data_IF_321376989086
#
_entry.id   IF_321376989086
#
_cell.length_a   1.000
_cell.length_b   1.000
_cell.length_c   1.000
_cell.angle_alpha   90.00
_cell.angle_beta   90.00
_cell.angle_gamma   90.00
#
_symmetry.space_group_name_H-M   'P 1'
#
loop_
_entity.id
_entity.type
_entity.pdbx_description
1 polymer ?
#
# COMPACT_ATOMS: atom_id res chain seq x y z
N UNK A 1 -34.83 13.33 6.90
CA UNK A 1 -35.86 12.47 6.48
C UNK A 1 -34.46 12.21 4.86
N UNK A 2 -34.15 11.08 4.31
CA UNK A 2 -32.78 11.02 3.70
C UNK A 2 -33.82 10.34 2.56
N UNK A 3 -33.66 11.21 1.02
CA UNK A 3 -34.12 10.41 0.08
C UNK A 3 -33.26 9.14 -0.53
N UNK A 4 -33.76 7.81 0.31
CA UNK A 4 -33.49 6.42 0.20
C UNK A 4 -34.39 6.31 -1.24
N UNK A 5 -33.77 6.68 -1.95
CA UNK A 5 -34.14 6.33 -3.65
C UNK A 5 -33.41 4.31 -3.65
N UNK A 6 -35.21 4.03 -3.64
CA UNK A 6 -34.90 2.37 -3.40
C UNK A 6 -34.28 1.60 -4.88
N UNK A 7 -33.26 1.36 -4.94
CA UNK A 7 -32.52 0.69 -6.08
C UNK A 7 -33.67 -0.57 -5.94
N UNK A 8 -34.78 -0.65 -6.78
CA UNK A 8 -35.05 -1.80 -6.71
C UNK A 8 -34.49 -3.59 -7.12
N UNK A 9 -33.31 -2.88 -8.07
CA UNK A 9 -32.75 -3.84 -8.22
C UNK A 9 -30.72 -3.72 -8.46
N UNK A 10 -30.18 -5.01 -8.42
CA UNK A 10 -28.89 -5.06 -8.81
C UNK A 10 -28.79 -4.15 -9.89
N UNK A 11 -27.99 -3.12 -10.25
CA UNK A 11 -27.42 -2.61 -11.69
C UNK A 11 -28.61 -1.51 -12.45
N UNK A 12 -29.18 -1.23 -11.39
CA UNK A 12 -30.07 0.38 -11.46
C UNK A 12 -29.41 1.54 -11.52
N UNK A 13 -28.37 1.53 -12.46
CA UNK A 13 -27.44 2.94 -12.42
C UNK A 13 -28.29 4.39 -12.62
N UNK A 14 -29.27 4.35 -13.63
CA UNK A 14 -30.07 5.32 -13.92
C UNK A 14 -31.00 6.19 -12.39
N UNK A 15 -31.07 5.34 -11.68
CA UNK A 15 -31.67 5.56 -9.94
C UNK A 15 -30.56 5.54 -9.07
N UNK A 16 -29.05 5.66 -9.93
CA UNK A 16 -28.14 5.58 -8.08
C UNK A 16 -27.55 6.82 -8.18
N UNK A 17 -27.65 7.30 -6.82
CA UNK A 17 -27.49 8.27 -6.73
C UNK A 17 -25.68 8.64 -6.96
N UNK A 18 -24.92 7.53 -6.91
CA UNK A 18 -23.13 7.96 -7.31
C UNK A 18 -23.15 7.72 -8.97
N UNK A 19 -23.79 7.12 -9.22
CA UNK A 19 -24.03 7.26 -11.24
C UNK A 19 -23.37 9.18 -11.54
N UNK A 20 -22.87 8.90 -12.19
CA UNK A 20 -21.89 9.92 -13.28
C UNK A 20 -21.29 10.87 -12.02
N UNK A 21 -21.36 10.95 -10.93
CA UNK A 21 -21.00 11.71 -9.93
C UNK A 21 -19.40 10.90 -9.34
N UNK A 22 -19.63 9.80 -8.83
CA UNK A 22 -18.36 8.97 -8.33
C UNK A 22 -17.99 7.77 -9.35
N UNK A 23 -19.20 7.17 -9.65
CA UNK A 23 -19.50 6.06 -10.49
C UNK A 23 -19.80 6.56 -12.07
N UNK A 24 -18.99 5.71 -12.82
CA UNK A 24 -19.06 5.88 -14.67
C UNK A 24 -20.02 5.00 -14.92
N UNK A 25 -20.93 4.01 -14.13
CA UNK A 25 -21.65 3.02 -14.04
C UNK A 25 -21.26 1.88 -14.28
N UNK A 26 -22.09 0.56 -14.29
CA UNK A 26 -21.54 -0.36 -14.13
C UNK A 26 -21.80 -0.68 -15.59
N UNK A 27 -20.06 -1.02 -16.18
CA UNK A 27 -19.91 -2.09 -17.38
C UNK A 27 -20.44 -3.16 -17.17
N UNK A 28 -20.12 -3.82 -15.97
CA UNK A 28 -20.54 -5.25 -15.67
C UNK A 28 -20.61 -5.90 -14.08
N UNK A 29 -21.45 -5.39 -13.41
CA UNK A 29 -21.87 -6.02 -12.82
C UNK A 29 -22.69 -7.04 -13.47
N UNK A 30 -21.60 -8.22 -13.05
CA UNK A 30 -21.79 -9.90 -13.73
C UNK A 30 -22.25 -10.20 -12.46
N UNK A 31 -22.66 -9.63 -11.25
CA UNK A 31 -22.47 -10.20 -10.13
C UNK A 31 -24.31 -10.34 -10.01
N UNK A 32 -25.24 -10.33 -11.15
CA UNK A 32 -26.64 -10.76 -11.57
C UNK A 32 -26.51 -11.80 -12.31
N UNK A 33 -25.70 -12.17 -13.08
CA UNK A 33 -24.94 -13.68 -13.75
C UNK A 33 -24.46 -14.80 -13.66
N UNK A 34 -23.78 -14.03 -12.28
CA UNK A 34 -23.10 -15.38 -11.38
C UNK A 34 -24.15 -15.32 -10.11
N UNK A 35 -25.14 -14.26 -9.57
CA UNK A 35 -25.50 -14.30 -9.02
C UNK A 35 -26.33 -15.69 -8.12
N UNK A 36 -25.68 -16.52 -7.30
CA UNK A 36 -26.46 -17.71 -6.92
C UNK A 36 -27.69 -17.16 -5.25
N UNK A 37 -28.21 -16.58 -5.49
CA UNK A 37 -29.16 -16.20 -3.99
C UNK A 37 -27.90 -15.85 -2.41
N UNK A 38 -27.00 -17.02 -2.65
CA UNK A 38 -26.31 -17.27 -1.37
C UNK A 38 -25.29 -15.89 -1.12
N UNK A 39 -26.49 -15.01 -0.13
CA UNK A 39 -26.27 -13.78 0.36
C UNK A 39 -25.00 -13.93 1.36
N UNK A 40 -25.10 -14.94 2.06
CA UNK A 40 -23.90 -14.75 3.14
C UNK A 40 -22.52 -15.80 2.52
N UNK A 41 -22.54 -16.08 1.77
CA UNK A 41 -21.08 -16.68 1.22
C UNK A 41 -20.80 -15.87 -0.11
N UNK A 42 -21.22 -14.79 -0.46
CA UNK A 42 -20.77 -13.63 -1.80
C UNK A 42 -19.93 -13.00 -0.89
N UNK A 43 -18.13 -13.00 -1.36
CA UNK A 43 -17.47 -11.82 -1.21
C UNK A 43 -17.58 -10.54 -1.39
N UNK A 44 -18.95 -9.85 -2.17
CA UNK A 44 -18.91 -8.84 -2.45
C UNK A 44 -19.85 -8.09 -1.44
N UNK A 45 -20.13 -7.05 -1.44
CA UNK A 45 -21.38 -5.81 -0.61
C UNK A 45 -22.63 -5.57 -1.29
N UNK A 46 -22.62 -6.97 -1.40
CA UNK A 46 -24.49 -6.04 -2.85
C UNK A 46 -25.67 -5.91 -1.39
N UNK A 47 -26.29 -4.78 -2.05
CA UNK A 47 -27.28 -4.32 -1.11
C UNK A 47 -28.21 -5.47 -0.35
N UNK A 48 -28.60 -7.04 -1.00
CA UNK A 48 -29.04 -7.71 -0.48
C UNK A 48 -28.17 -8.80 0.74
N UNK A 49 -27.21 -8.36 0.85
CA UNK A 49 -26.29 -8.54 1.87
C UNK A 49 -26.97 -8.08 3.10
N UNK A 50 -26.82 -9.16 4.42
CA UNK A 50 -27.26 -8.92 5.93
C UNK A 50 -25.78 -7.89 6.09
N UNK A 51 -26.54 -6.71 6.95
CA UNK A 51 -25.22 -5.65 7.42
C UNK A 51 -25.21 -4.69 6.20
N UNK A 52 -25.08 -4.74 4.71
CA UNK A 52 -24.45 -3.96 3.51
C UNK A 52 -25.09 -2.72 3.86
N UNK A 53 -26.29 -2.07 4.80
CA UNK A 53 -26.68 -0.87 5.21
C UNK A 53 -25.46 -0.08 5.84
N UNK A 54 -24.81 -0.97 6.75
CA UNK A 54 -23.00 -0.43 7.26
C UNK A 54 -22.52 0.36 6.20
N UNK A 55 -22.08 -0.60 5.39
CA UNK A 55 -21.02 -0.65 4.01
C UNK A 55 -21.70 0.74 3.42
N UNK A 56 -22.59 0.65 3.02
CA UNK A 56 -23.59 1.96 2.29
C UNK A 56 -23.57 3.29 2.66
N UNK A 57 -23.66 3.38 4.22
CA UNK A 57 -23.65 4.32 5.23
C UNK A 57 -22.41 4.83 5.06
N UNK A 58 -20.79 4.36 4.88
CA UNK A 58 -19.31 4.73 5.31
C UNK A 58 -19.19 5.28 4.12
N UNK A 59 -20.36 5.09 2.68
CA UNK A 59 -19.92 6.21 1.13
C UNK A 59 -20.73 7.50 1.22
N UNK A 60 -21.01 7.99 2.69
CA UNK A 60 -21.75 9.39 2.79
C UNK A 60 -20.01 10.25 3.01
N UNK A 61 -19.58 9.38 3.39
CA UNK A 61 -18.09 10.47 3.72
C UNK A 61 -16.89 10.28 2.60
N UNK A 62 -17.14 10.64 1.35
CA UNK A 62 -16.15 9.93 0.15
C UNK A 62 -15.52 11.30 0.51
N UNK A 63 -16.09 12.54 0.62
CA UNK A 63 -15.60 13.60 0.47
C UNK A 63 -14.97 14.44 1.82
N UNK A 64 -14.79 13.40 2.91
CA UNK A 64 -13.99 13.42 4.13
C UNK A 64 -12.98 13.56 4.02
N UNK A 65 -12.24 14.90 4.22
CA UNK A 65 -10.72 15.35 3.90
C UNK A 65 -9.61 14.33 4.34
N UNK A 66 -8.96 14.13 4.29
CA UNK A 66 -7.51 13.27 4.38
C UNK A 66 -6.69 14.01 5.24
N UNK A 67 -6.63 13.59 6.85
CA UNK A 67 -5.74 14.41 7.47
C UNK A 67 -4.07 15.07 7.27
N UNK A 68 -3.94 15.62 7.02
CA UNK A 68 -2.38 16.00 6.69
C UNK A 68 -1.21 15.07 7.36
N UNK A 69 -0.60 15.05 6.66
CA UNK A 69 0.81 14.28 6.92
C UNK A 69 1.68 15.29 6.54
N UNK A 70 3.08 14.59 6.58
CA UNK A 70 4.61 15.01 7.27
C UNK A 70 5.13 14.57 5.34
N UNK A 71 6.44 15.54 4.94
CA UNK A 71 7.07 14.99 4.14
C UNK A 71 8.21 14.33 4.57
N UNK A 72 8.28 13.13 3.82
CA UNK A 72 9.24 11.94 4.31
C UNK A 72 10.72 12.45 3.99
N UNK A 73 12.07 12.47 4.28
CA UNK A 73 13.29 12.30 4.00
C UNK A 73 13.90 10.55 4.03
N UNK A 74 12.92 9.93 3.36
CA UNK A 74 13.79 8.34 3.19
C UNK A 74 14.96 7.81 1.83
N UNK A 75 15.61 6.93 2.46
CA UNK A 75 16.58 6.17 1.44
C UNK A 75 15.82 6.21 0.21
N UNK A 76 16.40 6.19 -1.09
CA UNK A 76 15.26 6.15 -2.28
C UNK A 76 15.39 4.80 -2.21
N UNK A 77 15.96 3.39 -1.55
CA UNK A 77 15.44 2.11 -1.38
C UNK A 77 15.16 1.98 0.20
N UNK A 78 14.23 1.25 0.92
CA UNK A 78 13.75 0.60 1.53
C UNK A 78 13.31 -1.18 1.59
N UNK A 79 14.03 -1.95 2.28
CA UNK A 79 13.95 -3.39 1.83
C UNK A 79 12.70 -4.33 2.69
N UNK A 80 11.78 -4.74 2.03
CA UNK A 80 11.33 -5.39 2.96
C UNK A 80 11.95 -6.27 3.64
N UNK A 81 11.76 -6.54 5.17
CA UNK A 81 12.46 -7.84 5.82
C UNK A 81 11.69 -8.56 6.36
N UNK A 82 11.70 -10.29 5.68
CA UNK A 82 10.60 -11.31 5.93
C UNK A 82 10.76 -11.58 7.27
N UNK A 83 12.14 -12.42 7.46
CA UNK A 83 12.53 -13.07 8.48
C UNK A 83 13.17 -11.95 9.74
N UNK A 84 13.98 -13.06 10.87
CA UNK A 84 15.43 -12.50 11.55
C UNK A 84 16.31 -12.22 10.67
N UNK A 85 16.88 -11.29 10.77
CA UNK A 85 18.62 -11.11 10.57
C UNK A 85 19.35 -11.59 11.88
N UNK A 86 20.42 -12.38 11.96
CA UNK A 86 21.08 -13.13 12.62
C UNK A 86 22.40 -12.63 13.38
N UNK A 87 23.04 -12.23 11.80
CA UNK A 87 24.37 -11.33 12.09
C UNK A 87 24.19 -10.22 11.97
N UNK A 88 25.37 -9.67 12.97
CA UNK A 88 25.11 -8.43 13.18
C UNK A 88 25.91 -7.48 11.94
N UNK A 89 23.99 -6.34 11.97
CA UNK A 89 24.85 -5.65 11.15
C UNK A 89 25.18 -4.09 11.52
N UNK A 90 25.62 -2.91 11.23
CA UNK A 90 25.37 -1.76 11.55
C UNK A 90 24.07 -0.74 11.45
N UNK A 91 23.70 0.41 11.94
CA UNK A 91 22.17 0.59 12.13
C UNK A 91 22.72 1.80 10.09
N UNK A 92 23.68 2.22 10.30
CA UNK A 92 23.97 2.82 8.90
C UNK A 92 24.05 1.90 7.58
N UNK A 93 24.43 0.47 8.03
CA UNK A 93 23.95 -0.14 6.53
C UNK A 93 22.55 -0.65 6.84
N UNK A 94 21.28 -0.33 7.30
CA UNK A 94 20.47 -0.62 7.48
C UNK A 94 19.30 0.36 8.27
N UNK A 95 19.87 1.51 7.57
CA UNK A 95 19.18 2.53 8.51
C UNK A 95 17.38 2.48 8.32
N UNK A 96 16.85 1.71 7.75
CA UNK A 96 15.40 1.85 7.20
C UNK A 96 14.83 0.08 7.04
N UNK A 97 13.81 -0.30 7.46
CA UNK A 97 13.65 -1.92 7.25
C UNK A 97 12.00 -1.77 7.32
N UNK A 98 11.26 -2.18 5.90
CA UNK A 98 10.39 -2.32 5.86
C UNK A 98 9.81 -4.03 6.35
N UNK A 99 8.46 -3.53 7.20
CA UNK A 99 8.02 -4.84 7.84
C UNK A 99 6.82 -5.17 7.06
N UNK A 100 6.41 -6.64 6.86
CA UNK A 100 5.42 -6.75 5.90
C UNK A 100 4.20 -7.26 6.86
N UNK A 101 2.90 -6.72 6.71
CA UNK A 101 1.79 -6.78 7.48
C UNK A 101 1.57 -7.99 7.67
N UNK A 102 1.46 -9.05 6.44
CA UNK A 102 1.28 -10.87 6.43
C UNK A 102 2.03 -10.93 7.84
N UNK A 103 3.12 -10.74 7.63
CA UNK A 103 4.16 -11.66 9.18
C UNK A 103 3.85 -10.56 10.60
N UNK A 104 3.83 -9.07 10.42
CA UNK A 104 2.87 -8.43 11.83
C UNK A 104 1.79 -8.88 12.12
N UNK A 105 0.83 -9.26 11.48
CA UNK A 105 -0.46 -9.65 11.85
C UNK A 105 -0.60 -11.02 11.92
N UNK A 106 -1.25 -11.62 12.93
CA UNK A 106 -1.82 -12.85 13.09
C UNK A 106 -2.71 -13.05 11.87
N UNK A 107 -2.40 -14.98 11.86
CA UNK A 107 -3.25 -15.54 10.60
C UNK A 107 -4.68 -15.26 9.90
N UNK A 108 -5.68 -14.64 11.05
CA UNK A 108 -6.67 -14.21 11.26
C UNK A 108 -6.76 -12.93 10.32
N UNK A 109 -5.67 -12.04 10.88
CA UNK A 109 -5.92 -10.24 10.62
C UNK A 109 -6.27 -9.29 11.96
N UNK A 110 -6.64 -10.23 13.13
CA UNK A 110 -7.19 -9.87 14.06
C UNK A 110 -6.42 -8.86 15.36
N UNK A 111 -5.06 -9.27 15.17
CA UNK A 111 -4.36 -8.88 16.14
C UNK A 111 -2.95 -8.97 15.52
N UNK A 112 -2.24 -8.53 16.46
CA UNK A 112 -0.41 -8.59 16.44
C UNK A 112 -0.22 -10.13 16.87
N UNK A 113 1.01 -10.47 15.51
CA UNK A 113 1.17 -11.58 15.81
C UNK A 113 1.92 -12.05 17.41
N UNK A 114 1.98 -13.11 18.05
CA UNK A 114 2.66 -13.23 19.01
C UNK A 114 3.92 -12.99 19.20
N UNK A 115 4.82 -12.90 18.29
CA UNK A 115 6.74 -12.67 18.09
C UNK A 115 6.23 -11.27 18.03
N UNK A 116 5.82 -10.31 17.47
CA UNK A 116 5.96 -8.88 17.46
C UNK A 116 5.01 -8.54 18.97
N UNK A 117 4.02 -9.02 19.34
CA UNK A 117 3.70 -8.46 20.60
C UNK A 117 4.45 -8.77 21.51
N UNK A 118 4.83 -9.87 21.61
CA UNK A 118 6.29 -9.83 22.86
C UNK A 118 7.56 -9.71 22.48
N UNK A 119 7.94 -9.36 21.40
CA UNK A 119 9.55 -9.41 21.35
C UNK A 119 9.43 -7.55 20.77
N UNK A 120 8.32 -6.97 20.42
CA UNK A 120 8.50 -5.57 19.20
C UNK A 120 9.06 -6.17 18.09
N UNK A 121 9.27 -4.86 17.16
CA UNK A 121 9.23 -4.96 15.40
C UNK A 121 11.02 -5.58 15.67
N UNK A 122 12.04 -4.46 16.65
CA UNK A 122 13.44 -4.98 16.40
C UNK A 122 13.65 -6.35 17.30
N UNK A 123 12.56 -6.44 18.15
CA UNK A 123 13.23 -7.95 18.67
C UNK A 123 12.64 -9.25 18.11
N UNK A 124 11.50 -8.97 16.96
CA UNK A 124 11.08 -10.24 15.88
C UNK A 124 12.09 -10.09 15.18
N UNK A 125 12.23 -8.91 14.70
CA UNK A 125 13.56 -8.89 12.98
C UNK A 125 15.04 -9.22 13.73
N UNK A 126 15.50 -9.01 14.95
CA UNK A 126 16.70 -9.26 14.83
C UNK A 126 17.26 -7.90 14.69
N UNK A 127 16.67 -6.42 14.56
CA UNK A 127 17.45 -4.87 14.29
C UNK A 127 17.80 -4.86 15.13
N UNK A 128 18.82 -3.86 14.72
CA UNK A 128 19.63 -2.94 15.19
C UNK A 128 18.50 -1.98 15.90
N UNK A 129 18.66 -1.10 17.41
CA UNK A 129 17.50 -0.44 18.10
C UNK A 129 17.50 1.41 17.35
N UNK A 130 18.84 1.33 16.49
CA UNK A 130 18.46 2.49 15.60
C UNK A 130 18.10 2.46 14.68
N UNK A 131 17.28 1.31 14.02
CA UNK A 131 17.30 0.94 12.22
C UNK A 131 15.88 1.02 12.73
N UNK A 132 15.12 2.32 11.73
CA UNK A 132 13.97 2.46 11.90
C UNK A 132 12.86 1.78 11.54
N UNK A 133 11.31 1.78 11.69
CA UNK A 133 10.72 0.53 11.42
C UNK A 133 9.56 1.50 10.52
N UNK A 134 8.96 0.53 9.28
CA UNK A 134 8.16 1.18 8.61
C UNK A 134 7.13 0.12 8.51
N UNK A 135 5.58 0.31 8.52
CA UNK A 135 4.49 -0.81 8.12
C UNK A 135 4.33 -0.71 7.01
N UNK A 136 3.81 -1.77 6.04
CA UNK A 136 3.04 -1.78 5.38
C UNK A 136 1.95 -3.35 5.00
N UNK A 137 0.50 -2.92 4.27
CA UNK A 137 -0.11 -3.94 4.31
C UNK A 137 -0.73 -4.51 3.00
N UNK A 138 0.63 -5.12 2.47
CA UNK A 138 0.01 -5.44 1.15
C UNK A 138 -0.50 -6.71 1.34
N UNK A 139 -1.21 -7.17 2.15
CA UNK A 139 -1.96 -8.76 2.67
C UNK A 139 -2.91 -9.36 2.21
N UNK A 140 -2.84 -10.35 2.03
CA UNK A 140 -4.22 -10.91 1.89
C UNK A 140 -5.93 -10.32 2.01
N UNK A 141 -6.99 -10.50 1.38
CA UNK A 141 -8.46 -9.84 2.19
C UNK A 141 -8.58 -9.97 3.41
N UNK A 142 -8.26 -11.48 3.64
CA UNK A 142 -9.11 -11.89 4.53
C UNK A 142 -8.01 -11.67 5.84
N UNK A 143 -6.66 -11.20 5.61
CA UNK A 143 -5.71 -10.46 6.69
C UNK A 143 -6.99 -9.05 7.15
N UNK A 144 -6.97 -8.06 5.88
CA UNK A 144 -7.64 -7.03 6.06
C UNK A 144 -9.18 -7.06 6.57
N UNK A 145 -9.61 -7.84 5.90
CA UNK A 145 -11.19 -8.15 6.74
C UNK A 145 -10.94 -8.15 8.48
N UNK A 146 -9.93 -9.12 8.91
CA UNK A 146 -9.46 -9.20 9.99
C UNK A 146 -8.96 -8.20 10.81
N UNK A 147 -8.23 -7.03 9.87
CA UNK A 147 -7.56 -5.87 10.91
C UNK A 147 -9.17 -5.15 10.59
N UNK A 148 -9.80 -4.88 9.63
CA UNK A 148 -11.24 -3.94 9.91
C UNK A 148 -12.06 -3.97 10.90
N UNK A 149 -12.44 -5.27 11.23
CA UNK A 149 -13.30 -5.19 12.57
C UNK A 149 -12.18 -5.22 13.69
N UNK A 150 -11.01 -4.97 13.85
CA UNK A 150 -10.18 -5.27 15.24
C UNK A 150 -9.45 -4.03 15.23
N UNK A 151 -9.76 -2.79 14.39
CA UNK A 151 -8.62 -2.16 13.82
C UNK A 151 -8.27 -1.27 15.24
N UNK A 152 -9.23 -0.89 15.98
CA UNK A 152 -8.97 0.34 16.91
C UNK A 152 -8.28 -0.79 17.72
N UNK A 153 -8.46 -1.55 18.09
CA UNK A 153 -7.49 -2.27 19.38
C UNK A 153 -6.13 -2.11 18.42
N UNK A 154 -6.07 -2.53 17.36
CA UNK A 154 -4.80 -2.95 16.29
C UNK A 154 -4.06 -0.95 16.60
N UNK A 155 -4.69 -0.86 16.72
CA UNK A 155 -4.04 1.19 16.53
C UNK A 155 -3.31 1.59 17.91
N UNK A 156 -4.00 1.12 19.06
CA UNK A 156 -3.07 0.99 20.44
C UNK A 156 -1.79 0.30 20.14
N UNK A 157 -1.58 -0.62 19.83
CA UNK A 157 -0.22 -1.62 19.33
C UNK A 157 0.56 -0.73 18.79
N UNK A 158 0.23 -0.51 17.57
CA UNK A 158 0.85 0.21 16.24
C UNK A 158 1.36 1.37 16.86
N UNK A 159 0.83 2.41 17.71
CA UNK A 159 1.59 3.60 18.29
C UNK A 159 2.24 3.36 19.33
N UNK A 160 2.33 2.22 20.05
CA UNK A 160 3.50 1.73 21.01
C UNK A 160 4.66 1.02 20.51
N UNK A 161 4.47 0.54 19.06
CA UNK A 161 5.53 -0.21 18.64
C UNK A 161 6.18 1.42 17.62
N UNK A 162 6.35 2.51 17.88
CA UNK A 162 6.70 3.43 17.84
C UNK A 162 7.51 3.54 16.00
N UNK A 163 6.57 2.99 15.00
CA UNK A 163 7.16 2.48 13.47
C UNK A 163 6.96 4.42 12.88
N UNK A 164 7.91 4.46 12.39
CA UNK A 164 8.54 5.92 11.85
C UNK A 164 6.82 6.19 10.36
N UNK A 165 6.11 5.26 10.05
CA UNK A 165 5.08 5.44 9.75
C UNK A 165 4.04 4.07 8.96
N UNK A 166 2.94 4.20 9.10
CA UNK A 166 2.38 2.86 8.53
C UNK A 166 1.42 3.50 6.90
N UNK A 167 2.12 2.58 6.35
CA UNK A 167 1.01 2.92 5.36
C UNK A 167 -0.11 2.45 5.15
N UNK A 168 -1.06 3.37 5.48
CA UNK A 168 -2.75 2.47 5.40
C UNK A 168 -3.13 1.37 4.86
N UNK A 169 -3.61 0.60 5.58
CA UNK A 169 -4.38 -0.88 4.45
C UNK A 169 -5.20 -0.27 3.05
N UNK A 170 -4.50 -0.70 2.31
CA UNK A 170 -5.26 -0.54 0.58
C UNK A 170 -6.36 -1.89 0.76
N UNK A 171 -7.51 -1.75 1.10
CA UNK A 171 -8.49 -2.67 0.56
C UNK A 171 -8.60 -2.88 -0.65
N UNK A 172 -8.52 -4.01 -1.36
CA UNK A 172 -8.09 -4.48 -2.46
C UNK A 172 -9.03 -3.89 -3.81
N UNK A 173 -8.82 -3.24 -5.02
CA UNK A 173 -9.41 -3.19 -5.84
C UNK A 173 -9.26 -3.86 -6.92
N UNK A 174 -9.51 -4.78 -7.15
CA UNK A 174 -9.55 -5.86 -8.37
C UNK A 174 -10.65 -5.58 -9.79
N UNK A 175 -9.82 -5.72 -10.85
CA UNK A 175 -10.49 -5.04 -11.96
C UNK A 175 -11.89 -5.96 -12.68
N UNK A 176 -11.87 -7.19 -12.07
CA UNK A 176 -13.27 -7.93 -12.01
C UNK A 176 -14.11 -7.65 -10.83
N UNK A 177 -13.68 -6.71 -10.37
CA UNK A 177 -15.20 -6.49 -9.14
C UNK A 177 -15.80 -5.66 -9.05
N UNK A 178 -17.42 -5.70 -8.82
CA UNK A 178 -18.20 -4.81 -8.87
C UNK A 178 -17.85 -3.40 -8.69
N UNK A 179 -18.24 -2.11 -9.42
CA UNK A 179 -17.69 -0.65 -9.45
C UNK A 179 -17.62 0.02 -8.18
N UNK A 180 -19.12 -0.67 -7.16
CA UNK A 180 -19.31 -0.18 -6.08
C UNK A 180 -18.46 -0.55 -5.14
N UNK A 181 -17.53 -1.80 -5.27
CA UNK A 181 -16.60 -2.47 -4.07
C UNK A 181 -15.49 -1.43 -4.10
N UNK A 182 -15.03 -1.22 -5.38
CA UNK A 182 -13.99 -0.38 -5.42
C UNK A 182 -14.29 0.91 -4.40
N UNK A 183 -15.47 1.61 -4.66
CA UNK A 183 -15.65 2.92 -4.22
C UNK A 183 -15.54 2.42 -2.44
N UNK A 184 -16.40 1.64 -2.00
CA UNK A 184 -16.30 0.95 -0.44
C UNK A 184 -14.87 0.54 -0.56
N UNK A 185 -14.09 0.15 -1.15
CA UNK A 185 -13.05 -0.30 -0.41
C UNK A 185 -11.56 0.85 -0.70
N UNK A 186 -11.97 1.73 -1.81
CA UNK A 186 -10.74 3.10 -1.32
C UNK A 186 -11.80 4.17 -0.01
N UNK A 187 -13.32 3.87 0.18
CA UNK A 187 -13.48 4.74 1.26
C UNK A 187 -12.97 4.04 2.79
N UNK A 188 -12.82 2.68 2.88
CA UNK A 188 -12.36 2.05 3.91
C UNK A 188 -10.56 2.01 4.05
N UNK A 189 -10.41 2.70 3.11
CA UNK A 189 -8.72 2.87 2.66
C UNK A 189 -8.64 4.38 3.37
N UNK A 190 -9.17 5.03 2.72
CA UNK A 190 -9.04 7.10 3.77
C UNK A 190 -9.77 6.68 4.84
N UNK A 191 -10.62 5.90 5.36
CA UNK A 191 -10.99 5.62 7.18
C UNK A 191 -10.15 5.31 7.48
N UNK A 192 -9.03 4.01 7.10
CA UNK A 192 -7.95 3.86 8.32
C UNK A 192 -7.09 4.89 8.50
N UNK A 193 -6.42 5.39 7.94
CA UNK A 193 -5.65 6.12 7.21
C UNK A 193 -5.88 7.39 8.34
N UNK A 194 -7.51 8.42 8.16
CA UNK A 194 -7.57 9.39 9.08
C UNK A 194 -7.49 8.66 10.36
N UNK A 195 -7.87 7.82 11.09
CA UNK A 195 -8.39 6.60 12.46
C UNK A 195 -6.76 6.57 12.72
N UNK A 196 -5.70 5.67 11.92
CA UNK A 196 -4.47 5.79 12.57
C UNK A 196 -3.42 7.32 12.77
N UNK A 197 -4.35 8.36 12.13
CA UNK A 197 -3.71 9.87 11.85
C UNK A 197 -4.45 10.24 13.97
N UNK A 198 -5.19 10.15 13.70
CA UNK A 198 -6.11 10.60 14.92
C UNK A 198 -6.01 9.31 16.44
N UNK A 199 -5.43 8.23 15.74
CA UNK A 199 -4.75 7.09 16.95
C UNK A 199 -3.61 7.88 17.32
N UNK A 200 -2.65 8.61 16.43
CA UNK A 200 -1.15 9.48 16.74
C UNK A 200 -0.55 8.38 16.01
N UNK A 201 -0.74 7.84 15.20
CA UNK A 201 0.19 6.64 14.14
C UNK A 201 0.04 7.20 12.94
N UNK A 202 1.97 7.56 12.85
CA UNK A 202 2.05 8.40 11.57
C UNK A 202 1.47 7.30 10.77
N UNK A 203 0.58 8.02 9.70
CA UNK A 203 0.55 7.09 8.32
C UNK A 203 0.56 7.93 6.83
N UNK A 204 0.49 7.11 6.03
CA UNK A 204 0.53 7.79 4.54
C UNK A 204 -0.59 6.39 4.13
N UNK A 205 -1.12 7.62 3.03
CA UNK A 205 -2.29 6.85 2.29
C UNK A 205 -1.98 6.08 0.90
N UNK A 206 -2.57 4.95 1.07
CA UNK A 206 -2.18 4.18 -0.67
C UNK A 206 -2.96 4.72 -1.61
N UNK A 207 -2.55 4.64 -2.62
CA UNK A 207 -3.18 5.24 -3.85
C UNK A 207 -4.15 3.97 -4.21
N UNK A 208 -5.25 3.89 -3.86
CA UNK A 208 -5.91 2.44 -5.05
C UNK A 208 -6.95 3.28 -5.65
N UNK A 209 -7.15 2.64 -7.30
CA UNK A 209 -8.07 2.89 -7.91
C UNK A 209 -8.10 1.53 -9.19
N UNK A 210 -9.22 2.07 -10.00
CA UNK A 210 -9.68 1.50 -11.21
C UNK A 210 -9.81 2.47 -12.40
N UNK A 211 -10.60 3.49 -12.11
CA UNK A 211 -11.05 4.00 -13.10
C UNK A 211 -10.56 5.69 -12.87
N UNK A 212 -10.38 6.19 -13.83
CA UNK A 212 -9.77 7.88 -14.15
C UNK A 212 -10.79 8.84 -12.95
N UNK A 213 -11.95 8.42 -12.31
CA UNK A 213 -12.45 9.19 -11.10
C UNK A 213 -11.63 8.95 -9.97
N UNK A 214 -11.27 7.75 -9.72
CA UNK A 214 -10.60 7.30 -8.34
C UNK A 214 -9.27 8.52 -8.23
N UNK A 215 -9.11 8.31 -9.56
CA UNK A 215 -7.61 8.79 -9.44
C UNK A 215 -7.63 10.79 -9.11
N UNK A 216 -9.02 11.53 -9.76
CA UNK A 216 -9.74 12.48 -9.32
C UNK A 216 -9.95 13.20 -7.55
N UNK A 217 -10.50 11.46 -7.51
CA UNK A 217 -10.80 11.82 -6.18
C UNK A 217 -9.43 11.87 -5.33
N UNK A 218 -8.60 10.83 -5.54
CA UNK A 218 -7.06 11.41 -5.36
C UNK A 218 -6.47 12.49 -5.16
N UNK A 219 -6.46 13.08 -6.45
CA UNK A 219 -5.84 14.69 -6.58
C UNK A 219 -6.63 15.32 -5.65
N UNK A 220 -8.05 15.88 -5.50
CA UNK A 220 -8.55 16.53 -4.68
C UNK A 220 -8.15 16.27 -2.96
N UNK A 221 -8.09 15.32 -2.78
CA UNK A 221 -7.44 14.58 -1.39
C UNK A 221 -6.36 15.55 -0.98
N UNK A 222 -5.52 14.85 -1.83
CA UNK A 222 -3.55 15.00 -1.67
C UNK A 222 -3.73 17.02 -1.52
N UNK A 223 -4.04 17.58 -2.38
CA UNK A 223 -4.33 18.93 -2.81
C UNK A 223 -5.26 19.50 -2.02
N UNK A 224 -6.26 19.14 -1.33
CA UNK A 224 -6.71 19.65 0.04
C UNK A 224 -6.61 19.57 1.16
N UNK A 225 -6.39 18.25 1.21
CA UNK A 225 -5.48 18.00 3.26
C UNK A 225 -4.24 18.03 3.15
N UNK A 226 -3.69 19.18 1.98
CA UNK A 226 -1.98 19.39 1.74
C UNK A 226 -1.46 17.77 1.94
N UNK A 227 -1.53 16.96 1.88
CA UNK A 227 -0.58 15.81 2.04
C UNK A 227 1.10 15.88 1.13
N UNK A 228 2.13 15.78 1.83
CA UNK A 228 3.01 15.82 1.46
C UNK A 228 3.63 14.43 1.30
N UNK A 229 3.06 13.59 1.63
CA UNK A 229 3.35 11.58 1.06
C UNK A 229 2.47 10.95 0.95
N UNK A 230 2.91 10.15 -0.30
CA UNK A 230 1.78 9.17 -0.38
C UNK A 230 2.46 8.04 -0.92
N UNK A 231 1.35 6.87 -1.28
CA UNK A 231 1.65 5.47 -1.45
C UNK A 231 1.20 5.15 -2.44
N UNK A 232 2.06 4.58 -3.99
CA UNK A 232 1.64 3.91 -4.49
C UNK A 232 1.67 2.64 -4.98
N UNK A 233 1.30 1.58 -5.12
CA UNK A 233 1.36 0.30 -5.39
C UNK A 233 1.79 -0.17 -6.99
N UNK A 234 3.09 -1.18 -7.39
CA UNK A 234 3.29 -1.72 -8.44
C UNK A 234 2.76 -3.49 -8.44
N UNK A 235 2.43 -3.56 -6.85
CA UNK A 235 2.99 -5.09 -6.52
C UNK A 235 1.96 -5.85 -7.38
N UNK A 236 0.37 -5.51 -7.80
CA UNK A 236 -0.32 -6.44 -8.54
C UNK A 236 0.28 -6.80 -10.00
N UNK A 237 0.89 -5.46 -10.21
CA UNK A 237 1.94 -6.33 -11.57
C UNK A 237 3.28 -6.75 -11.64
N UNK A 238 2.75 -7.85 -11.08
CA UNK A 238 3.88 -8.58 -10.97
C UNK A 238 4.46 -8.92 -11.76
N UNK A 239 6.28 -9.70 -11.81
CA UNK A 239 7.09 -10.11 -13.05
C UNK A 239 6.50 -11.09 -13.73
N UNK A 240 5.80 -12.17 -13.44
CA UNK A 240 5.12 -13.26 -14.34
C UNK A 240 4.11 -12.88 -15.50
N UNK A 241 3.11 -11.56 -15.17
CA UNK A 241 2.01 -10.92 -15.88
C UNK A 241 2.95 -9.99 -16.76
N UNK A 242 4.54 -10.32 -17.71
CA UNK A 242 5.34 -9.93 -18.38
C UNK A 242 4.53 -9.16 -19.76
N UNK A 243 3.68 -10.02 -19.90
CA UNK A 243 2.44 -9.70 -20.53
C UNK A 243 0.88 -8.55 -20.29
N UNK A 244 0.56 -8.03 -20.86
CA UNK A 244 -0.41 -7.16 -20.72
C UNK A 244 -0.69 -5.73 -20.01
N UNK A 245 -1.77 -4.84 -20.66
CA UNK A 245 -1.99 -3.56 -20.42
C UNK A 245 -1.91 -3.00 -19.17
N UNK A 246 -1.72 -4.00 -17.76
CA UNK A 246 -2.02 -3.53 -16.88
C UNK A 246 -0.23 -2.91 -16.55
N UNK A 247 0.91 -2.76 -16.76
CA UNK A 247 1.33 -2.23 -15.94
C UNK A 247 1.11 -0.75 -17.21
N UNK A 248 1.32 -0.60 -18.60
CA UNK A 248 1.17 0.76 -19.58
C UNK A 248 -0.19 1.28 -18.43
N UNK A 249 -1.60 0.63 -18.14
CA UNK A 249 -2.71 1.24 -17.33
C UNK A 249 -1.84 1.84 -15.83
N UNK A 250 -0.82 1.02 -15.12
CA UNK A 250 -0.60 1.89 -13.82
C UNK A 250 0.63 2.98 -13.93
N UNK A 251 1.06 2.86 -15.25
CA UNK A 251 1.81 3.75 -15.46
C UNK A 251 1.28 4.91 -16.21
N UNK A 252 0.39 4.91 -16.83
CA UNK A 252 -0.59 6.15 -17.10
C UNK A 252 -0.97 6.74 -15.44
N UNK A 253 -1.73 6.11 -14.68
CA UNK A 253 -2.08 6.39 -13.06
C UNK A 253 -1.02 7.20 -12.89
N UNK A 254 -0.38 6.38 -12.04
CA UNK A 254 1.26 7.28 -11.87
C UNK A 254 1.13 8.38 -12.47
N UNK A 255 1.60 8.86 -13.80
CA UNK A 255 1.35 9.77 -14.83
C UNK A 255 0.50 11.12 -14.30
N UNK A 256 -0.98 10.11 -14.35
CA UNK A 256 -2.07 10.98 -14.07
C UNK A 256 -1.75 11.84 -12.86
N UNK A 257 -1.58 11.18 -12.18
CA UNK A 257 -1.19 11.83 -10.52
C UNK A 257 -0.25 12.57 -10.63
N UNK A 258 1.01 12.28 -10.93
CA UNK A 258 2.30 13.24 -11.36
C UNK A 258 1.90 14.51 -11.69
N UNK A 259 1.23 14.54 -12.75
CA UNK A 259 0.66 15.60 -13.46
C UNK A 259 0.08 16.52 -13.11
N UNK A 260 -0.97 16.31 -11.69
CA UNK A 260 -1.74 17.08 -11.26
C UNK A 260 -1.88 17.62 -9.81
N UNK A 261 -0.78 16.50 -9.22
CA UNK A 261 -0.34 16.74 -7.69
C UNK A 261 0.65 17.62 -7.11
N UNK A 262 0.84 18.71 -6.64
CA UNK A 262 2.13 19.17 -6.01
C UNK A 262 3.50 18.39 -6.25
N UNK A 263 4.29 19.39 -6.29
CA UNK A 263 5.68 18.64 -6.90
C UNK A 263 6.74 18.39 -5.77
N UNK A 264 6.13 18.61 -5.00
CA UNK A 264 6.77 18.96 -3.40
C UNK A 264 5.72 17.54 -2.56
N UNK A 265 4.89 16.43 -3.27
CA UNK A 265 4.28 15.77 -2.49
C UNK A 265 5.13 14.25 -2.74
N UNK A 266 5.76 13.94 -1.92
CA UNK A 266 6.93 12.47 -2.25
C UNK A 266 5.88 11.00 -2.44
N UNK A 267 6.70 10.41 -3.12
CA UNK A 267 5.78 8.95 -3.67
C UNK A 267 6.41 7.61 -2.59
N UNK A 268 6.05 7.13 -1.89
CA UNK A 268 6.49 5.74 -1.88
C UNK A 268 5.68 4.91 -3.03
N UNK A 269 6.95 4.05 -3.85
CA UNK A 269 6.70 2.92 -4.61
C UNK A 269 6.64 1.90 -4.17
N UNK A 270 5.69 0.79 -4.29
CA UNK A 270 5.44 -0.59 -3.19
C UNK A 270 5.36 -1.71 -4.29
N UNK A 271 6.56 -2.46 -4.19
CA UNK A 271 6.70 -3.68 -5.51
C UNK A 271 6.95 -3.42 -6.83
N UNK A 272 8.15 -2.02 -6.65
CA UNK A 272 8.58 -1.55 -8.36
C UNK A 272 10.33 -2.64 -8.20
N UNK A 273 10.48 -3.33 -9.07
CA UNK A 273 11.64 -4.13 -9.24
C UNK A 273 12.08 -4.02 -10.97
N UNK A 274 13.18 -4.33 -11.10
CA UNK A 274 13.92 -4.11 -12.83
C UNK A 274 14.26 -2.87 -13.56
N UNK A 275 15.38 -3.22 -14.14
CA UNK A 275 16.29 -2.13 -14.23
C UNK A 275 15.14 -0.81 -15.37
N UNK A 276 14.72 -1.62 -16.27
CA UNK A 276 13.57 -0.98 -17.16
C UNK A 276 12.67 -0.33 -16.83
N UNK A 277 11.85 -1.06 -15.51
CA UNK A 277 10.29 -0.40 -14.95
C UNK A 277 11.13 0.87 -14.22
N UNK A 278 12.14 0.68 -12.92
CA UNK A 278 12.86 1.82 -12.51
C UNK A 278 12.96 3.10 -13.67
N UNK A 279 13.76 2.66 -14.62
CA UNK A 279 14.02 4.19 -15.39
C UNK A 279 12.67 4.72 -16.17
N UNK A 280 11.47 4.29 -16.66
CA UNK A 280 10.14 4.41 -16.48
C UNK A 280 9.98 5.22 -16.25
N UNK A 281 9.72 4.88 -14.82
CA UNK A 281 9.34 5.17 -13.24
C UNK A 281 9.94 6.76 -13.02
N UNK A 282 10.80 6.49 -12.87
CA UNK A 282 12.13 7.72 -12.76
C UNK A 282 11.78 9.01 -13.76
N UNK A 283 11.16 8.55 -14.96
CA UNK A 283 10.83 9.51 -16.21
C UNK A 283 9.29 9.92 -15.36
N UNK A 284 8.24 9.54 -15.37
CA UNK A 284 7.44 9.80 -14.96
C UNK A 284 7.70 10.93 -13.59
N UNK A 285 8.41 10.28 -12.51
CA UNK A 285 8.39 11.22 -10.92
C UNK A 285 8.88 12.36 -11.25
N UNK A 286 9.94 12.85 -12.18
CA UNK A 286 10.80 13.83 -12.46
C UNK A 286 12.17 13.87 -10.99
N UNK A 287 11.57 15.14 -10.90
CA UNK A 287 12.36 15.68 -9.79
C UNK A 287 11.42 15.17 -8.65
N UNK A 288 10.72 14.89 -8.05
CA UNK A 288 10.24 14.54 -6.81
C UNK A 288 10.91 13.60 -6.27
N UNK A 289 10.18 13.34 -4.98
CA UNK A 289 11.23 12.65 -3.45
C UNK A 289 10.51 11.28 -3.92
N UNK A 290 11.34 10.04 -4.44
CA UNK A 290 10.62 8.59 -4.45
C UNK A 290 11.67 7.80 -3.89
N UNK A 291 11.08 6.96 -3.41
CA UNK A 291 11.00 5.86 -1.96
C UNK A 291 10.56 4.63 -2.67
N UNK A 292 11.02 3.74 -3.35
CA UNK A 292 11.04 2.44 -3.21
C UNK A 292 11.13 1.11 -2.11
N UNK A 293 9.81 0.41 -1.60
CA UNK A 293 9.89 -0.64 -1.26
C UNK A 293 9.49 -2.05 -1.85
N UNK A 294 10.58 -3.04 -1.59
CA UNK A 294 10.32 -4.55 -1.98
C UNK A 294 11.24 -5.64 -0.88
N UNK A 295 10.45 -6.61 -1.52
CA UNK A 295 11.82 -7.99 -1.02
C UNK A 295 13.10 -8.25 -1.72
N UNK A 296 13.11 -7.44 -2.76
CA UNK A 296 13.86 -8.30 -3.56
C UNK A 296 15.53 -8.17 -3.03
N UNK A 297 15.95 -7.15 -2.61
CA UNK A 297 17.25 -7.57 -1.90
C UNK A 297 17.43 -8.64 -0.90
N UNK A 298 16.03 -9.30 0.13
CA UNK A 298 16.39 -10.57 0.57
C UNK A 298 16.07 -11.58 -0.28
N UNK A 299 15.08 -11.54 -1.17
CA UNK A 299 14.82 -13.07 -1.96
C UNK A 299 15.98 -13.24 -2.96
N UNK A 300 16.96 -11.99 -3.04
CA UNK A 300 18.43 -12.30 -3.61
C UNK A 300 19.50 -12.99 -2.80
N UNK A 301 19.65 -12.19 -1.82
CA UNK A 301 20.40 -12.71 -0.56
C UNK A 301 20.12 -14.35 0.07
N UNK A 302 18.80 -14.67 -0.24
CA UNK A 302 18.03 -16.26 0.55
C UNK A 302 18.82 -16.86 -0.69
N UNK A 303 18.66 -16.43 -2.32
CA UNK A 303 19.37 -17.45 -3.43
C UNK A 303 21.06 -17.25 -3.56
N UNK A 304 21.72 -17.03 -2.31
CA UNK A 304 23.09 -16.71 -2.62
C UNK A 304 23.34 -16.04 -3.41
N UNK A 305 23.04 -14.85 -3.60
CA UNK A 305 23.25 -13.99 -4.80
C UNK A 305 23.37 -12.49 -4.88
N UNK A 306 24.09 -11.92 -5.16
CA UNK A 306 24.65 -10.20 -5.43
C UNK A 306 23.46 -9.81 -6.19
N UNK A 307 23.34 -8.54 -5.93
CA UNK A 307 22.06 -7.42 -6.52
C UNK A 307 22.86 -7.37 -8.29
N UNK A 308 22.45 -7.94 -9.51
CA UNK A 308 22.73 -7.53 -10.39
C UNK A 308 24.17 -8.71 -11.42
N UNK A 309 24.25 -10.15 -10.10
CA UNK A 309 25.30 -11.11 -11.00
C UNK A 309 24.54 -11.83 -10.38
N UNK A 310 24.59 -12.86 -11.58
CA UNK A 310 23.72 -14.30 -11.71
C UNK A 310 24.82 -15.15 -10.96
N UNK A 311 26.13 -15.05 -10.81
CA UNK A 311 27.00 -16.08 -10.17
C UNK A 311 26.69 -16.63 -8.49
N UNK A 312 26.51 -17.17 -7.93
CA UNK A 312 26.16 -17.54 -6.44
C UNK A 312 27.57 -17.02 -5.59
N UNK A 313 27.65 -16.19 -4.57
CA UNK A 313 28.31 -15.77 -3.65
C UNK A 313 29.46 -16.73 -2.96
N UNK A 314 30.38 -17.09 -3.22
CA UNK A 314 30.58 -18.32 -1.76
C UNK A 314 31.31 -17.78 -0.66
N UNK A 315 31.34 -18.36 0.44
CA UNK A 315 32.20 -17.99 1.57
C UNK A 315 31.26 -16.68 2.17
N UNK A 316 30.20 -16.05 1.68
CA UNK A 316 29.15 -15.27 2.38
C UNK A 316 27.85 -15.80 2.97
N UNK A 317 27.48 -15.11 4.19
CA UNK A 317 26.56 -15.37 4.54
C UNK A 317 25.20 -14.72 3.79
N UNK A 318 23.97 -15.57 4.08
CA UNK A 318 22.70 -14.47 3.31
C UNK A 318 22.43 -13.22 4.40
N UNK A 319 22.95 -13.14 5.54
CA UNK A 319 22.39 -11.81 5.85
C UNK A 319 23.25 -10.79 5.50
N UNK A 320 24.21 -11.25 5.26
CA UNK A 320 25.49 -10.10 4.76
C UNK A 320 25.32 -9.46 3.53
N UNK A 321 25.09 -10.69 2.64
CA UNK A 321 24.37 -10.50 1.31
C UNK A 321 23.23 -9.75 0.98
N UNK A 322 22.05 -10.01 1.94
CA UNK A 322 21.65 -8.97 2.18
C UNK A 322 21.83 -7.43 2.54
N UNK A 323 22.46 -7.42 3.27
CA UNK A 323 22.93 -6.05 3.49
C UNK A 323 24.11 -5.74 1.95
N UNK A 324 24.50 -6.19 1.26
CA UNK A 324 25.23 -5.93 0.23
C UNK A 324 24.13 -5.70 -0.45
N UNK A 325 23.23 -6.33 -0.82
CA UNK A 325 22.22 -6.24 -1.95
C UNK A 325 21.75 -4.79 -1.73
N UNK A 326 21.26 -4.44 0.00
CA UNK A 326 20.92 -3.49 0.41
C UNK A 326 21.61 -1.97 -0.33
N UNK A 327 23.06 -2.07 0.23
CA UNK A 327 23.26 -1.00 -0.11
C UNK A 327 23.73 -0.71 -1.62
N UNK A 328 23.83 -1.56 -2.27
CA UNK A 328 23.91 -1.38 -4.00
C UNK A 328 22.88 -1.06 -5.13
N UNK A 329 21.40 -1.31 -4.07
CA UNK A 329 20.16 -1.32 -4.37
C UNK A 329 19.75 0.28 -4.10
N UNK A 330 20.19 0.56 -3.06
CA UNK A 330 19.93 2.00 -2.36
C UNK A 330 20.95 3.01 -3.42
N UNK A 331 22.48 2.64 -3.59
CA UNK A 331 23.16 3.49 -4.41
C UNK A 331 22.33 3.64 -5.69
N UNK A 332 22.07 2.55 -6.58
CA UNK A 332 21.01 2.71 -7.83
C UNK A 332 20.20 3.12 -7.82
N UNK A 333 19.05 3.03 -7.06
CA UNK A 333 17.85 3.64 -7.00
C UNK A 333 18.34 5.73 -6.60
N UNK A 334 19.09 5.75 -5.85
CA UNK A 334 19.37 7.32 -5.14
C UNK A 334 19.66 7.60 -6.56
N UNK A 335 20.74 7.44 -7.38
CA UNK A 335 21.26 7.93 -8.86
C UNK A 335 19.68 7.98 -9.98
N UNK A 336 18.93 6.90 -10.16
CA UNK A 336 17.87 7.15 -10.63
C UNK A 336 16.82 8.28 -10.73
N UNK A 337 16.72 8.66 -9.36
CA UNK A 337 15.44 9.29 -8.21
C UNK A 337 16.15 11.13 -8.28
N UNK A 338 17.25 11.06 -8.37
CA UNK A 338 17.94 12.08 -8.24
C UNK A 338 18.02 12.46 -6.91
N UNK A 339 18.27 11.48 -5.78
CA UNK A 339 18.69 11.79 -4.33
C UNK A 339 19.56 12.24 -4.56
N UNK A 340 20.68 13.41 -4.59
CA UNK A 340 21.52 13.64 -4.17
C UNK A 340 21.43 14.47 -3.18
N UNK A 341 22.34 14.13 -2.16
CA UNK A 341 22.24 14.51 -0.70
C UNK A 341 22.18 13.89 0.49
N UNK A 342 22.35 12.15 0.27
CA UNK A 342 22.81 11.26 1.37
C UNK A 342 24.08 11.35 1.50
N UNK A 343 24.56 12.54 1.72
CA UNK A 343 26.22 12.26 2.26
C UNK A 343 26.40 12.11 3.53
N UNK A 344 27.07 11.41 4.87
CA UNK A 344 26.64 11.25 5.92
C UNK A 344 27.41 12.54 6.18
N UNK A 345 26.23 13.55 6.92
CA UNK A 345 27.13 14.46 8.18
C UNK A 345 27.64 13.87 9.06
#
# INVERSE_FOLDING_TARGET
MGRDIILSRCCDCENCIYYNTRCSGCSMCEAPLVCNENCTACSYTCRRRPGASYYYGLLSGLDTELLRNAAYHAPAYIPTVPSRINTGYNAEDLQVAAVHGGNFMSASGRAVSGVYASKGVHGALGLNPATKTILHFYVPDRTLEGFWDNRKDIYGHLKQMGFEFVIAPNFSVYEDSPRMEHILNIRRSMIVYNELMEAGVKAVPDVSWYEKKDLELWVGHIKNGGLKLISFSFQTVGPQKRATNAWKGYMLGLRYLCERIPEDVGIIIVGLSGRGRLKEVAKITGKRSVTVINTFAFMRAKSGRRYGSRELALGVTHDELFIQNVKEMNKRYMLLFGKTGLEPE
#
